data_IF_927096683264
#
_entry.id   IF_927096683264
#
_cell.length_a   1.000
_cell.length_b   1.000
_cell.length_c   1.000
_cell.angle_alpha   90.00
_cell.angle_beta   90.00
_cell.angle_gamma   90.00
#
_symmetry.space_group_name_H-M   'P 1'
#
loop_
_entity.id
_entity.type
_entity.pdbx_description
1 polymer ?
#
# COMPACT_ATOMS: atom_id res chain seq x y z
N UNK A 1 18.57 -12.06 4.14
CA UNK A 1 20.13 -12.70 3.57
C UNK A 1 20.78 -11.63 3.05
N UNK A 2 21.74 -11.17 3.50
CA UNK A 2 22.53 -9.73 3.41
C UNK A 2 23.83 -10.22 2.51
N UNK A 3 23.42 -8.81 1.53
CA UNK A 3 24.43 -8.05 0.82
C UNK A 3 25.90 -8.80 0.22
N UNK A 4 25.74 -8.50 -1.16
CA UNK A 4 26.86 -7.94 -2.12
C UNK A 4 26.91 -7.58 -2.75
N UNK A 5 26.26 -6.43 -3.56
CA UNK A 5 25.67 -5.53 -4.70
C UNK A 5 25.58 -4.42 -4.96
N UNK A 6 25.43 -3.86 -3.94
CA UNK A 6 25.42 -2.30 -4.18
C UNK A 6 26.61 -2.00 -4.45
N UNK A 7 27.85 -2.30 -4.66
CA UNK A 7 29.36 -1.74 -4.95
C UNK A 7 29.21 -0.81 -6.17
N UNK A 8 28.01 -1.29 -7.26
CA UNK A 8 28.61 -0.62 -8.69
C UNK A 8 27.09 0.48 -8.71
N UNK A 9 27.03 1.85 -8.15
CA UNK A 9 25.82 3.19 -7.93
C UNK A 9 26.69 3.74 -8.90
N UNK A 10 26.43 3.46 -10.49
CA UNK A 10 26.01 4.57 -11.32
C UNK A 10 25.06 5.07 -11.70
N UNK A 11 23.92 4.09 -11.79
CA UNK A 11 22.41 4.55 -12.32
C UNK A 11 21.41 4.42 -10.57
N UNK A 12 21.86 5.01 -10.03
CA UNK A 12 20.82 5.34 -8.60
C UNK A 12 19.47 6.15 -9.35
N UNK A 13 18.23 5.83 -8.99
CA UNK A 13 17.20 6.64 -9.33
C UNK A 13 17.26 7.38 -8.10
N UNK A 14 17.47 8.58 -8.17
CA UNK A 14 17.26 9.78 -6.97
C UNK A 14 16.61 10.86 -7.81
N UNK A 15 15.96 11.88 -6.73
CA UNK A 15 16.06 13.19 -6.62
C UNK A 15 16.67 14.34 -7.62
N UNK A 16 17.83 13.85 -7.98
CA UNK A 16 18.77 14.42 -8.61
C UNK A 16 18.92 14.31 -10.08
N UNK A 17 18.28 13.47 -10.30
CA UNK A 17 18.47 12.99 -12.42
C UNK A 17 17.48 14.03 -13.41
N UNK A 18 16.88 14.47 -12.78
CA UNK A 18 16.01 15.74 -13.39
C UNK A 18 16.15 16.17 -14.70
N UNK A 19 17.48 16.73 -14.65
CA UNK A 19 18.11 17.25 -16.25
C UNK A 19 18.19 16.17 -17.38
N UNK A 20 18.04 15.25 -17.18
CA UNK A 20 17.75 14.15 -18.91
C UNK A 20 16.37 13.32 -18.83
N UNK A 21 15.83 13.68 -17.92
CA UNK A 21 13.97 13.15 -17.74
C UNK A 21 13.29 13.84 -18.87
N UNK A 22 12.51 13.02 -19.58
CA UNK A 22 11.49 13.21 -20.80
C UNK A 22 10.02 13.69 -19.67
N UNK A 23 9.53 14.29 -19.90
CA UNK A 23 8.49 15.10 -19.67
C UNK A 23 7.28 14.11 -20.23
N UNK A 24 6.28 13.65 -19.49
CA UNK A 24 5.55 12.65 -20.10
C UNK A 24 3.79 13.38 -20.32
N UNK A 25 3.03 13.77 -21.14
CA UNK A 25 1.93 14.51 -21.01
C UNK A 25 0.73 13.63 -20.81
N UNK A 26 0.58 12.32 -21.19
CA UNK A 26 -0.35 11.54 -21.68
C UNK A 26 -0.03 10.01 -20.73
N UNK A 27 0.41 10.38 -19.78
CA UNK A 27 0.61 8.82 -18.56
C UNK A 27 -1.13 8.65 -18.14
N UNK A 28 -1.31 7.44 -18.50
CA UNK A 28 -2.29 6.99 -17.64
C UNK A 28 -1.84 6.39 -15.92
N UNK A 29 -2.82 6.44 -15.40
CA UNK A 29 -1.88 5.63 -14.14
C UNK A 29 -2.78 4.30 -13.81
N UNK A 30 -1.67 3.36 -13.59
CA UNK A 30 -1.58 1.90 -13.74
C UNK A 30 -0.86 1.24 -12.68
N UNK A 31 -1.20 -0.38 -12.10
CA UNK A 31 -0.47 -0.73 -11.53
C UNK A 31 1.14 -0.98 -12.00
N UNK A 32 1.74 -0.75 -13.09
CA UNK A 32 2.91 -0.52 -13.55
C UNK A 32 3.90 0.37 -13.13
N UNK A 33 3.64 1.33 -12.11
CA UNK A 33 4.00 2.40 -11.21
C UNK A 33 5.13 1.35 -10.25
N UNK A 34 6.34 1.13 -10.30
CA UNK A 34 7.02 0.89 -9.52
C UNK A 34 7.70 1.88 -8.25
N UNK A 35 7.67 3.64 -8.75
CA UNK A 35 7.81 4.08 -7.92
C UNK A 35 7.60 5.65 -8.16
N UNK A 36 7.07 6.34 -6.97
CA UNK A 36 6.80 7.66 -7.70
C UNK A 36 8.05 8.69 -6.23
N UNK A 37 8.71 9.56 -7.28
CA UNK A 37 9.24 10.25 -6.20
C UNK A 37 9.01 11.94 -6.66
N UNK A 38 8.70 12.22 -4.96
CA UNK A 38 8.09 14.00 -5.57
C UNK A 38 9.24 14.82 -5.54
N UNK A 39 9.20 15.70 -6.88
CA UNK A 39 10.04 16.70 -6.87
C UNK A 39 9.28 17.97 -7.00
N UNK A 40 7.67 18.01 -6.47
CA UNK A 40 7.87 19.64 -6.50
C UNK A 40 8.75 21.03 -5.83
N UNK A 41 9.30 20.58 -5.25
CA UNK A 41 9.68 21.83 -4.08
C UNK A 41 11.46 21.60 -4.93
N UNK A 42 11.59 20.26 -6.24
CA UNK A 42 13.02 20.47 -6.34
C UNK A 42 13.19 21.85 -8.30
N UNK A 43 12.48 21.62 -9.08
CA UNK A 43 12.00 21.72 -10.41
C UNK A 43 10.77 21.93 -10.79
N UNK A 44 10.89 23.15 -11.82
CA UNK A 44 9.68 23.80 -12.54
C UNK A 44 9.39 22.73 -13.92
N UNK A 45 10.02 21.67 -14.26
CA UNK A 45 10.01 20.94 -15.73
C UNK A 45 8.43 20.02 -14.85
N UNK A 46 7.96 19.68 -13.38
CA UNK A 46 6.81 18.94 -13.17
C UNK A 46 7.27 18.85 -11.46
N UNK A 47 6.04 17.94 -11.21
CA UNK A 47 5.77 17.24 -9.53
C UNK A 47 6.35 15.91 -9.18
N UNK A 48 6.46 14.95 -10.24
CA UNK A 48 6.51 13.49 -9.95
C UNK A 48 7.87 13.21 -10.55
N UNK A 49 8.66 12.54 -10.58
CA UNK A 49 9.25 11.42 -11.43
C UNK A 49 8.80 10.24 -11.11
N UNK A 50 8.06 9.45 -12.20
CA UNK A 50 7.85 8.15 -12.12
C UNK A 50 8.67 7.25 -12.62
N UNK A 51 8.60 6.16 -12.22
CA UNK A 51 9.22 5.23 -12.58
C UNK A 51 8.36 3.95 -13.10
N UNK A 52 8.24 3.69 -14.05
CA UNK A 52 7.70 2.23 -14.65
C UNK A 52 7.93 1.30 -15.15
N UNK A 53 7.60 0.85 -14.79
CA UNK A 53 8.23 -1.27 -15.65
C UNK A 53 8.17 -1.10 -16.89
N UNK A 54 6.86 -0.68 -17.69
CA UNK A 54 7.46 -0.33 -19.46
C UNK A 54 7.49 1.07 -19.78
N UNK A 55 7.38 2.20 -19.40
CA UNK A 55 7.45 3.36 -20.46
C UNK A 55 8.49 3.89 -19.74
N UNK A 56 9.78 3.31 -18.72
CA UNK A 56 10.41 3.53 -18.43
C UNK A 56 10.70 4.72 -17.03
N UNK A 57 11.63 5.79 -16.92
CA UNK A 57 11.24 7.02 -16.24
C UNK A 57 11.51 7.94 -16.88
N UNK A 58 10.18 8.77 -15.94
CA UNK A 58 10.00 10.06 -16.73
C UNK A 58 9.46 11.22 -15.93
N UNK A 59 8.86 12.43 -16.05
CA UNK A 59 8.61 13.75 -15.20
C UNK A 59 6.83 13.32 -15.51
N UNK A 60 6.16 13.17 -14.55
CA UNK A 60 4.92 13.96 -14.46
C UNK A 60 4.16 15.48 -14.03
N UNK A 61 3.62 15.96 -14.80
CA UNK A 61 3.61 17.51 -14.21
C UNK A 61 1.98 17.58 -12.74
N UNK A 62 1.45 16.08 -12.60
CA UNK A 62 0.61 15.51 -11.52
C UNK A 62 1.57 15.88 -10.10
N UNK A 63 1.20 15.77 -9.13
CA UNK A 63 1.84 15.63 -7.70
C UNK A 63 1.94 14.21 -7.73
N UNK A 64 2.71 13.32 -6.55
CA UNK A 64 2.55 11.86 -6.37
C UNK A 64 0.84 11.80 -5.67
N UNK A 65 0.72 12.92 -4.85
CA UNK A 65 -0.80 12.51 -3.92
C UNK A 65 -2.05 12.53 -5.52
N UNK A 66 -2.06 13.29 -6.12
CA UNK A 66 -2.97 13.34 -7.63
C UNK A 66 -2.67 12.13 -7.91
N UNK A 67 -1.53 11.60 -8.66
CA UNK A 67 -1.11 10.12 -9.30
C UNK A 67 -2.17 8.92 -7.95
N UNK A 68 -1.37 8.91 -7.20
CA UNK A 68 -2.18 8.01 -5.95
C UNK A 68 -3.66 7.81 -5.83
N UNK A 69 -4.18 9.61 -5.73
CA UNK A 69 -5.63 9.51 -6.03
C UNK A 69 -6.43 9.04 -7.08
N UNK A 70 -5.69 8.99 -8.21
CA UNK A 70 -6.50 8.82 -9.30
C UNK A 70 -6.48 6.62 -9.72
N UNK A 71 -5.23 6.51 -8.76
CA UNK A 71 -4.90 4.81 -8.20
C UNK A 71 -6.06 4.32 -7.28
N UNK A 72 -6.45 5.20 -6.81
CA UNK A 72 -7.65 5.20 -5.52
C UNK A 72 -9.10 5.47 -6.36
N UNK A 73 -9.02 5.80 -7.32
CA UNK A 73 -10.43 5.90 -8.21
C UNK A 73 -10.54 4.66 -8.88
N UNK A 74 -9.44 4.26 -9.31
CA UNK A 74 -9.24 2.99 -10.34
C UNK A 74 -9.70 1.61 -9.10
N UNK A 75 -9.18 1.87 -7.62
CA UNK A 75 -9.65 0.63 -7.15
C UNK A 75 -9.86 1.65 -5.52
N UNK A 76 -11.17 1.78 -5.37
CA UNK A 76 -11.55 2.27 -3.70
C UNK A 76 -11.72 1.06 -3.12
N UNK A 77 -12.34 0.21 -3.23
CA UNK A 77 -12.20 -1.04 -2.35
C UNK A 77 -10.59 -1.62 -1.68
N UNK A 78 -10.15 -1.85 -2.36
CA UNK A 78 -8.73 -1.98 -2.15
C UNK A 78 -8.35 -0.64 -1.38
N UNK A 79 -8.14 0.13 -1.44
CA UNK A 79 -7.73 0.73 -0.20
C UNK A 79 -8.56 0.92 1.03
N UNK A 80 -10.17 0.87 0.82
CA UNK A 80 -10.66 1.18 2.26
C UNK A 80 -10.51 -0.04 2.88
N UNK A 81 -10.69 -1.12 2.19
CA UNK A 81 -9.63 -2.31 3.29
C UNK A 81 -8.20 -2.67 3.92
N UNK A 82 -7.22 -1.80 3.05
CA UNK A 82 -5.56 -1.73 3.27
C UNK A 82 -5.99 -0.58 4.95
N UNK A 83 -7.05 0.45 5.12
CA UNK A 83 -7.43 1.46 6.18
C UNK A 83 -8.06 -0.02 6.91
N UNK A 84 -9.22 -0.24 6.70
CA UNK A 84 -9.77 -1.42 7.97
C UNK A 84 -8.56 -2.25 8.41
N UNK A 85 -7.78 -3.01 7.55
CA UNK A 85 -6.97 -3.99 8.26
C UNK A 85 -5.97 -2.94 8.98
N UNK A 86 -5.06 -1.91 8.51
CA UNK A 86 -4.57 -1.19 9.67
C UNK A 86 -5.13 -1.17 10.54
N UNK A 87 -6.28 -0.46 11.04
CA UNK A 87 -7.06 0.03 11.68
C UNK A 87 -7.14 -1.22 12.91
N UNK A 88 -7.61 -2.46 12.71
CA UNK A 88 -7.83 -3.57 13.38
C UNK A 88 -6.81 -4.14 13.58
N UNK A 89 -5.56 -4.06 13.01
CA UNK A 89 -3.84 -4.45 13.73
C UNK A 89 -3.17 -3.50 14.46
N UNK A 90 -4.14 -2.45 14.21
CA UNK A 90 -3.08 -1.18 15.24
C UNK A 90 -2.04 -0.45 14.69
N UNK A 91 -2.23 -0.85 12.99
CA UNK A 91 -1.08 -0.03 12.15
C UNK A 91 -1.65 1.49 11.91
N UNK A 92 -1.46 2.66 12.61
CA UNK A 92 -1.75 3.87 12.57
C UNK A 92 -1.11 4.84 12.27
N UNK A 93 0.45 4.27 11.21
CA UNK A 93 1.04 5.76 10.81
C UNK A 93 1.30 4.58 8.73
N UNK A 94 1.69 5.46 8.21
CA UNK A 94 1.80 5.07 7.13
C UNK A 94 1.46 4.16 6.16
N UNK A 95 -0.11 4.17 6.44
CA UNK A 95 -0.99 3.26 5.77
C UNK A 95 -0.77 3.24 4.23
N UNK A 96 -0.29 2.28 3.74
CA UNK A 96 0.19 1.60 2.28
C UNK A 96 -1.49 1.64 1.51
N UNK A 97 -1.05 1.73 0.35
CA UNK A 97 -2.12 1.95 -0.93
C UNK A 97 -2.12 -0.55 -0.94
N UNK A 98 -3.43 -0.93 -0.85
CA UNK A 98 -3.27 -2.25 -1.28
C UNK A 98 -4.14 -2.94 -2.11
N UNK A 99 -4.29 -3.70 -3.02
CA UNK A 99 -5.22 -4.41 -3.70
C UNK A 99 -4.82 -5.84 -4.09
N UNK A 100 -5.49 -6.93 -3.15
CA UNK A 100 -4.60 -7.94 -3.55
C UNK A 100 -3.44 -8.03 -3.60
N UNK A 101 -2.36 -8.20 -4.25
CA UNK A 101 -1.21 -9.21 -4.27
C UNK A 101 -0.58 -7.68 -4.93
N UNK A 102 -0.81 -6.49 -4.55
CA UNK A 102 -0.03 -4.84 -5.32
C UNK A 102 -0.46 -4.20 -4.10
N UNK A 103 1.00 -3.41 -3.77
CA UNK A 103 0.74 -2.61 -2.53
C UNK A 103 2.04 -1.29 -3.18
N UNK A 104 1.43 -0.48 -2.08
CA UNK A 104 2.34 0.81 -2.92
C UNK A 104 2.71 1.45 -1.47
N UNK A 105 3.94 1.59 -0.98
CA UNK A 105 4.14 1.64 0.55
C UNK A 105 4.75 3.35 0.91
N UNK A 106 4.28 4.11 1.38
CA UNK A 106 4.79 5.52 1.55
C UNK A 106 5.74 5.56 1.92
N UNK A 107 6.88 6.81 1.66
CA UNK A 107 8.23 6.14 2.42
C UNK A 107 8.15 7.48 3.20
N UNK A 108 7.14 7.96 3.64
CA UNK A 108 6.44 9.63 4.53
C UNK A 108 5.78 9.27 4.99
N UNK A 109 4.73 10.30 6.13
CA UNK A 109 3.15 10.14 5.96
C UNK A 109 2.61 11.31 5.00
N UNK A 110 1.54 10.42 4.58
CA UNK A 110 1.13 10.27 3.04
C UNK A 110 -0.30 10.93 2.89
N UNK A 111 -0.57 11.13 4.67
CA UNK A 111 -2.11 11.83 4.50
C UNK A 111 -2.76 12.83 4.12
N UNK A 112 -1.63 13.76 4.07
CA UNK A 112 -1.69 15.20 4.15
C UNK A 112 -0.98 16.28 3.17
N UNK A 113 0.23 15.39 2.84
CA UNK A 113 1.15 16.22 1.77
C UNK A 113 1.80 15.02 0.98
N UNK A 114 2.38 15.63 -0.06
CA UNK A 114 3.37 14.62 -1.30
C UNK A 114 3.91 13.65 -0.14
N UNK A 115 3.63 12.19 -1.25
CA UNK A 115 5.14 11.68 -0.02
C UNK A 115 5.59 10.68 -1.56
N UNK A 116 7.32 10.44 -1.19
CA UNK A 116 7.49 8.94 -2.46
C UNK A 116 6.72 7.87 -2.03
N UNK A 117 6.90 7.05 -2.94
CA UNK A 117 6.12 5.99 -2.61
C UNK A 117 6.87 4.60 -3.87
N UNK A 118 6.84 3.72 -3.30
CA UNK A 118 7.88 2.32 -3.85
C UNK A 118 6.86 1.37 -3.80
N UNK A 119 6.27 0.39 -4.77
CA UNK A 119 5.96 -0.49 -5.17
C UNK A 119 6.09 -1.73 -4.61
N UNK A 120 5.86 -2.30 -3.35
CA UNK A 120 6.85 -3.01 -2.83
C UNK A 120 6.82 -4.48 -3.79
N UNK A 121 5.30 -4.99 -4.39
CA UNK A 121 4.80 -5.90 -4.89
C UNK A 121 6.22 -6.49 -6.22
N UNK A 122 6.96 -4.95 -6.41
CA UNK A 122 7.91 -4.19 -7.80
C UNK A 122 9.81 -5.47 -7.30
N UNK A 123 9.62 -5.78 -5.22
CA UNK A 123 10.68 -5.27 -5.31
C UNK A 123 11.31 -6.96 -4.95
N UNK A 124 12.26 -6.41 -5.42
CA UNK A 124 13.62 -8.02 -5.82
C UNK A 124 14.82 -8.01 -4.58
N UNK A 125 14.69 -6.65 -4.15
CA UNK A 125 15.91 -6.39 -2.69
C UNK A 125 15.79 -5.71 -2.44
N UNK A 126 15.91 -4.93 -1.14
CA UNK A 126 16.42 -3.77 -0.65
C UNK A 126 16.94 -3.65 0.58
N UNK A 127 17.93 -2.52 1.18
CA UNK A 127 18.43 -2.19 2.17
C UNK A 127 18.87 -0.78 2.90
N UNK A 128 18.66 -0.86 3.77
CA UNK A 128 18.34 0.71 4.92
C UNK A 128 20.08 1.03 5.19
N UNK A 129 20.24 2.04 4.88
CA UNK A 129 21.62 2.46 5.41
C UNK A 129 21.25 3.85 5.50
N UNK A 130 21.14 4.11 6.68
CA UNK A 130 21.30 5.64 7.50
C UNK A 130 19.71 5.63 7.64
N UNK A 131 19.48 6.99 7.14
CA UNK A 131 18.13 7.60 6.59
C UNK A 131 17.74 7.67 5.21
N UNK A 132 18.07 6.23 4.73
CA UNK A 132 17.75 6.53 3.24
C UNK A 132 17.53 4.91 3.00
N UNK A 133 16.04 4.57 1.93
CA UNK A 133 16.22 3.28 1.59
C UNK A 133 16.51 2.87 -0.02
N UNK A 134 17.55 2.29 -0.02
CA UNK A 134 17.73 1.77 -1.51
C UNK A 134 16.96 0.62 -1.78
N UNK A 135 16.40 0.23 -2.85
CA UNK A 135 15.60 -0.22 -3.69
C UNK A 135 15.95 -1.22 -4.97
N UNK A 136 16.55 -2.30 -5.33
CA UNK A 136 16.27 -3.24 -6.36
C UNK A 136 14.81 -3.28 -6.86
N UNK A 137 14.48 -3.03 -8.05
CA UNK A 137 13.00 -3.57 -8.14
C UNK A 137 12.95 -4.80 -9.76
N UNK A 138 12.12 -5.82 -9.77
CA UNK A 138 12.08 -6.92 -11.17
C UNK A 138 12.25 -6.11 -12.49
N UNK A 139 12.26 -4.91 -12.72
CA UNK A 139 12.85 -4.17 -13.97
C UNK A 139 13.78 -3.77 -13.60
N UNK A 140 15.15 -4.35 -12.61
CA UNK A 140 16.54 -3.67 -12.69
C UNK A 140 17.06 -2.44 -12.49
N UNK A 141 15.35 -1.49 -11.78
CA UNK A 141 15.75 0.01 -11.77
C UNK A 141 16.38 -0.11 -9.95
N UNK A 142 17.34 0.84 -9.86
CA UNK A 142 17.76 1.05 -8.54
C UNK A 142 17.40 2.29 -7.73
N UNK A 143 17.18 2.34 -7.16
CA UNK A 143 15.63 3.62 -6.49
C UNK A 143 16.49 3.53 -5.17
N UNK A 144 16.83 5.09 -4.64
CA UNK A 144 17.40 5.16 -3.51
C UNK A 144 16.02 6.33 -3.10
N UNK A 145 15.71 6.24 -1.72
CA UNK A 145 14.52 7.17 -0.94
C UNK A 145 14.78 7.39 0.27
N UNK A 146 14.24 8.62 0.70
CA UNK A 146 14.66 9.18 1.90
C UNK A 146 13.53 7.97 2.98
N UNK A 147 14.16 7.53 4.35
CA UNK A 147 13.79 7.22 5.12
C UNK A 147 13.85 7.88 6.28
N UNK A 148 13.52 8.79 6.90
CA UNK A 148 14.33 9.46 7.92
C UNK A 148 13.42 8.48 9.22
N UNK A 149 12.68 7.83 9.13
CA UNK A 149 12.29 7.44 10.63
C UNK A 149 11.82 6.07 10.51
N UNK A 150 11.96 5.34 11.68
CA UNK A 150 11.51 3.97 11.46
C UNK A 150 12.40 2.59 11.30
N UNK A 151 12.11 1.54 10.67
CA UNK A 151 12.79 0.55 10.35
C UNK A 151 12.02 -0.04 8.87
N UNK A 152 12.74 -0.25 8.12
CA UNK A 152 12.61 -0.49 6.83
C UNK A 152 12.03 -2.23 6.62
N UNK A 153 12.82 -2.82 7.01
CA UNK A 153 12.37 -4.23 7.03
C UNK A 153 11.27 -4.76 7.99
N UNK A 154 10.83 -3.80 9.10
CA UNK A 154 9.78 -3.87 9.82
C UNK A 154 8.44 -3.20 8.89
N UNK A 155 8.65 -1.60 8.07
CA UNK A 155 7.56 -1.80 7.96
C UNK A 155 7.13 -2.61 6.15
N UNK A 156 8.12 -3.02 5.69
CA UNK A 156 7.70 -4.24 4.64
C UNK A 156 7.15 -5.24 5.23
N UNK A 157 7.62 -6.23 6.21
CA UNK A 157 6.85 -6.94 6.96
C UNK A 157 5.30 -6.85 7.32
N UNK A 158 5.31 -5.26 7.32
CA UNK A 158 3.93 -4.82 8.32
C UNK A 158 2.84 -4.95 7.24
N UNK A 159 3.47 -4.54 6.07
CA UNK A 159 2.48 -4.33 4.68
C UNK A 159 2.26 -5.66 3.93
N UNK A 160 3.75 -5.96 3.99
CA UNK A 160 3.20 -7.97 3.68
C UNK A 160 2.13 -8.39 4.41
N UNK A 161 2.10 -8.52 5.60
CA UNK A 161 0.96 -8.90 6.46
C UNK A 161 -0.26 -8.25 5.95
N UNK A 162 -0.32 -6.99 5.65
CA UNK A 162 -2.18 -6.43 5.43
C UNK A 162 -2.21 -6.59 4.16
N UNK A 163 -1.25 -7.38 3.37
CA UNK A 163 -1.50 -8.01 2.06
C UNK A 163 -2.21 -9.18 1.91
N UNK A 164 -1.57 -9.73 2.77
CA UNK A 164 -1.82 -10.76 3.34
C UNK A 164 -3.00 -11.03 3.30
N UNK A 165 -3.64 -10.62 4.72
CA UNK A 165 -5.05 -10.24 5.21
C UNK A 165 -6.16 -9.74 4.40
N UNK A 166 -5.62 -8.56 3.25
CA UNK A 166 -6.18 -8.51 2.23
C UNK A 166 -6.77 -9.52 1.00
N UNK A 167 -5.60 -10.17 0.94
CA UNK A 167 -6.02 -11.42 -0.06
C UNK A 167 -6.64 -12.52 0.85
N UNK A 168 -6.54 -13.22 1.91
CA UNK A 168 -7.21 -14.09 2.65
C UNK A 168 -8.87 -13.72 2.68
N UNK A 169 -9.11 -12.50 2.82
CA UNK A 169 -10.30 -11.59 3.03
C UNK A 169 -10.71 -11.92 1.67
N UNK A 170 -10.13 -11.55 0.51
CA UNK A 170 -10.71 -11.19 -0.76
C UNK A 170 -10.20 -12.94 -1.26
N UNK A 171 -9.59 -14.20 -1.06
CA UNK A 171 -9.96 -15.53 -1.16
C UNK A 171 -11.00 -16.40 -0.34
N UNK A 172 -11.31 -15.72 0.66
CA UNK A 172 -12.76 -16.11 1.59
C UNK A 172 -14.26 -15.22 0.99
N UNK A 173 -13.71 -14.62 -0.26
CA UNK A 173 -15.01 -13.99 -0.69
C UNK A 173 -15.30 -14.67 -2.30
N UNK A 174 -14.48 -14.76 -2.76
CA UNK A 174 -14.66 -15.87 -4.24
C UNK A 174 -15.00 -17.08 -3.88
N UNK A 175 -14.58 -17.55 -2.84
CA UNK A 175 -14.86 -18.84 -2.35
C UNK A 175 -16.27 -19.19 -2.27
N UNK A 176 -16.99 -18.27 -1.85
CA UNK A 176 -18.51 -18.58 -1.79
C UNK A 176 -18.98 -18.54 -3.22
N UNK A 177 -18.41 -18.26 -4.31
CA UNK A 177 -18.77 -18.39 -5.50
C UNK A 177 -18.08 -19.30 -6.31
N UNK A 178 -17.12 -20.36 -5.30
CA UNK A 178 -17.15 -21.47 -5.66
C UNK A 178 -15.83 -21.00 -6.65
N UNK A 179 -15.29 -19.94 -6.55
CA UNK A 179 -13.87 -19.39 -7.52
C UNK A 179 -12.55 -19.37 -6.87
N UNK A 180 -11.20 -19.16 -7.29
CA UNK A 180 -10.58 -19.37 -6.51
C UNK A 180 -9.72 -18.15 -6.75
N UNK A 181 -9.15 -17.58 -5.81
CA UNK A 181 -8.27 -16.48 -6.17
C UNK A 181 -6.71 -17.15 -7.13
N UNK A 182 -6.42 -16.44 -8.01
CA UNK A 182 -4.91 -16.74 -8.74
C UNK A 182 -4.08 -15.44 -8.86
N UNK A 183 -3.24 -15.08 -7.54
CA UNK A 183 -2.02 -14.22 -7.52
C UNK A 183 -0.80 -14.37 -7.81
N UNK A 184 -0.01 -13.37 -8.50
CA UNK A 184 1.39 -13.72 -8.03
C UNK A 184 2.21 -13.45 -6.87
N UNK A 185 2.45 -14.29 -6.42
CA UNK A 185 3.44 -14.29 -4.80
C UNK A 185 5.08 -13.80 -4.69
N UNK A 186 5.21 -12.23 -4.76
CA UNK A 186 6.46 -11.81 -4.18
C UNK A 186 7.35 -12.84 -3.90
N UNK A 187 8.64 -13.30 -4.59
CA UNK A 187 9.45 -14.02 -3.87
C UNK A 187 10.13 -13.65 -2.22
N UNK A 188 10.51 -12.24 -2.83
CA UNK A 188 11.29 -11.68 -1.63
C UNK A 188 10.59 -11.51 -0.01
N UNK A 189 8.92 -11.51 -0.57
CA UNK A 189 8.53 -11.80 1.16
C UNK A 189 7.53 -12.87 1.36
N UNK A 190 8.12 -14.05 0.99
CA UNK A 190 8.05 -15.19 1.14
C UNK A 190 8.48 -15.83 2.66
N UNK A 191 9.72 -15.03 2.45
CA UNK A 191 10.56 -15.06 3.94
C UNK A 191 9.95 -14.62 5.00
N UNK A 192 8.75 -14.08 5.12
CA UNK A 192 7.42 -13.38 6.09
C UNK A 192 6.34 -14.59 6.43
N UNK A 193 6.35 -15.72 5.36
CA UNK A 193 5.49 -16.68 5.08
C UNK A 193 5.76 -17.55 6.80
N UNK A 194 6.61 -17.31 7.28
CA UNK A 194 7.19 -18.23 8.62
C UNK A 194 7.61 -17.73 9.83
N UNK A 195 7.08 -16.12 9.38
CA UNK A 195 7.25 -15.50 10.98
C UNK A 195 5.98 -15.95 11.80
N UNK A 196 6.41 -15.70 13.03
CA UNK A 196 5.66 -15.69 14.51
C UNK A 196 6.03 -15.39 15.11
N UNK A 197 5.38 -13.76 14.84
CA UNK A 197 5.88 -12.48 15.48
C UNK A 197 4.04 -12.82 16.24
N UNK A 198 4.18 -11.84 16.79
CA UNK A 198 2.83 -11.01 17.71
C UNK A 198 1.65 -10.85 16.82
N UNK A 199 1.97 -10.22 15.83
CA UNK A 199 1.24 -9.59 14.44
C UNK A 199 0.39 -10.76 13.58
N UNK A 200 1.68 -12.09 13.88
CA UNK A 200 1.08 -12.95 12.77
C UNK A 200 0.14 -13.95 13.52
N UNK A 201 0.70 -13.87 15.00
CA UNK A 201 -0.54 -14.79 15.41
C UNK A 201 -2.10 -14.51 15.63
N UNK A 202 -1.67 -13.19 15.19
CA UNK A 202 -3.33 -12.49 15.29
C UNK A 202 -3.86 -12.44 13.91
N UNK A 203 -3.36 -13.00 12.94
CA UNK A 203 -4.40 -13.27 11.74
C UNK A 203 -5.40 -14.24 11.95
N UNK A 204 -5.63 -15.04 12.96
CA UNK A 204 -7.10 -15.65 13.60
C UNK A 204 -8.22 -15.01 13.76
N UNK A 205 -7.82 -13.64 13.69
CA UNK A 205 -8.77 -12.42 13.60
C UNK A 205 -9.83 -12.55 12.32
N UNK A 206 -9.55 -12.95 11.03
CA UNK A 206 -10.26 -13.22 9.91
C UNK A 206 -10.27 -14.49 10.06
N UNK A 207 -10.82 -15.21 11.09
CA UNK A 207 -10.95 -16.73 10.69
C UNK A 207 -11.93 -16.74 9.92
N UNK A 208 -13.15 -15.84 9.52
CA UNK A 208 -14.55 -16.29 9.13
C UNK A 208 -15.00 -15.18 8.61
N UNK A 209 -15.66 -15.33 7.41
CA UNK A 209 -16.48 -14.07 6.64
C UNK A 209 -17.54 -13.39 7.07
N UNK A 210 -18.20 -14.29 8.43
CA UNK A 210 -19.10 -12.98 9.17
C UNK A 210 -18.35 -11.98 10.08
N UNK A 211 -17.50 -12.90 11.08
CA UNK A 211 -16.53 -11.75 11.84
C UNK A 211 -15.63 -10.62 10.83
N UNK A 212 -14.89 -11.20 9.87
CA UNK A 212 -14.54 -9.98 9.20
C UNK A 212 -15.52 -9.27 9.32
N UNK A 213 -16.90 -9.46 8.44
CA UNK A 213 -18.11 -8.28 8.22
C UNK A 213 -18.37 -7.66 9.02
N UNK A 214 -18.46 -8.12 10.45
CA UNK A 214 -18.66 -7.46 11.85
C UNK A 214 -17.78 -6.66 12.09
N UNK A 215 -16.64 -6.91 11.74
CA UNK A 215 -15.53 -5.69 12.17
C UNK A 215 -15.37 -4.64 11.24
N UNK A 216 -15.79 -5.07 9.75
CA UNK A 216 -15.76 -4.19 9.03
C UNK A 216 -16.91 -3.19 9.02
N UNK A 217 -18.14 -3.92 9.54
CA UNK A 217 -19.27 -2.29 9.86
C UNK A 217 -18.81 -1.36 10.80
N UNK A 218 -18.74 -2.09 11.95
CA UNK A 218 -18.19 -1.45 12.95
C UNK A 218 -17.00 -0.29 12.77
N UNK A 219 -16.03 -0.46 11.74
CA UNK A 219 -14.84 0.49 11.52
C UNK A 219 -16.20 1.70 10.34
N UNK A 220 -16.68 1.22 9.66
CA UNK A 220 -17.41 2.10 8.87
C UNK A 220 -18.40 2.67 9.76
N UNK A 221 -18.90 2.34 11.15
CA UNK A 221 -19.65 3.22 11.44
C UNK A 221 -18.82 4.01 12.42
N UNK A 222 -17.61 3.46 13.17
CA UNK A 222 -16.32 4.68 13.66
C UNK A 222 -16.35 5.62 12.99
N UNK A 223 -16.03 5.55 11.33
CA UNK A 223 -15.59 6.40 10.52
C UNK A 223 -16.14 7.15 9.96
N UNK A 224 -17.63 6.85 9.64
CA UNK A 224 -18.54 7.69 8.83
C UNK A 224 -18.59 9.63 9.20
N UNK A 225 -17.67 10.39 10.00
CA UNK A 225 -17.35 11.45 10.73
C UNK A 225 -18.91 11.57 11.13
N UNK A 226 -19.63 10.79 11.78
CA UNK A 226 -20.56 11.13 13.27
C UNK A 226 -19.45 11.83 14.60
N UNK A 227 -19.52 13.11 14.77
CA UNK A 227 -19.31 13.62 15.49
C UNK A 227 -20.44 13.81 16.54
N UNK A 228 -20.27 13.53 17.94
CA UNK A 228 -20.93 13.85 19.09
C UNK A 228 -21.68 12.62 19.87
N UNK A 229 -23.03 13.29 20.89
CA UNK A 229 -23.07 12.53 21.60
C UNK A 229 -24.50 11.33 21.49
N UNK A 230 -24.75 10.84 19.75
CA UNK A 230 -25.32 10.33 19.49
C UNK A 230 -24.73 9.13 18.73
N UNK A 231 -23.19 8.91 18.32
CA UNK A 231 -23.00 7.96 17.60
C UNK A 231 -22.66 6.55 18.48
N UNK A 232 -23.44 6.08 19.58
CA UNK A 232 -23.52 5.30 19.87
C UNK A 232 -24.81 4.37 19.86
N UNK A 233 -26.02 5.77 19.87
CA UNK A 233 -27.27 5.27 19.06
C UNK A 233 -27.24 5.13 18.15
N UNK A 234 -26.94 5.70 16.73
CA UNK A 234 -26.58 5.57 15.92
C UNK A 234 -26.04 4.10 15.17
N UNK A 235 -25.46 3.83 15.75
CA UNK A 235 -24.37 2.43 16.05
C UNK A 235 -25.47 1.25 16.40
N UNK A 236 -26.09 1.41 17.47
CA UNK A 236 -26.93 0.56 17.95
C UNK A 236 -28.23 0.29 16.53
N UNK A 237 -28.93 1.71 16.04
CA UNK A 237 -29.88 1.83 15.30
C UNK A 237 -29.15 1.08 14.07
N UNK A 238 -28.42 0.84 13.33
CA UNK A 238 -28.14 1.01 12.01
C UNK A 238 -27.55 -0.99 12.58
N UNK A 239 -27.10 -1.30 13.18
CA UNK A 239 -27.20 -2.76 13.63
C UNK A 239 -28.65 -3.10 13.72
N UNK A 240 -29.24 -2.90 14.51
CA UNK A 240 -30.50 -3.51 14.55
C UNK A 240 -31.41 -3.30 12.78
N UNK A 241 -31.18 -2.64 12.53
CA UNK A 241 -31.92 -2.55 10.62
C UNK A 241 -31.21 -3.48 9.75
N UNK A 242 -29.56 -3.64 9.97
CA UNK A 242 -29.15 -4.65 9.15
C UNK A 242 -28.97 -6.52 9.66
N UNK A 243 -29.47 -6.48 11.28
CA UNK A 243 -30.14 -7.67 11.55
C UNK A 243 -31.69 -8.23 11.10
N UNK A 244 -31.94 -6.81 10.92
CA UNK A 244 -33.66 -6.85 10.29
C UNK A 244 -33.73 -7.62 8.92
N UNK A 245 -32.99 -7.18 7.91
CA UNK A 245 -33.04 -7.44 6.78
C UNK A 245 -32.27 -8.75 6.36
N UNK A 246 -31.03 -9.01 7.44
CA UNK A 246 -30.44 -10.16 7.31
C UNK A 246 -31.56 -11.27 7.79
N UNK A 247 -32.76 -10.99 8.36
CA UNK A 247 -33.67 -12.37 8.68
C UNK A 247 -34.85 -12.07 7.44
N UNK A 248 -34.47 -11.69 6.38
CA UNK A 248 -35.73 -11.75 5.01
C UNK A 248 -35.04 -12.05 3.59
N UNK A 249 -33.64 -12.90 4.37
CA UNK A 249 -32.63 -13.47 3.37
C UNK A 249 -31.62 -14.54 4.01
#
# INVERSE_FOLDING_TARGET
>A
MMISNFKSIKDVISKRIFSSLNVCKNFKVDYKIEALLDISDITNLGNTIVVHAEQGIFIDSRTTRKIMNEMYLINGIGFAMAKFLADLYGMTHYTPFIHEDIAYMPMTGASRRNADWIAVHFLECYEQIEKKAYFVTESSHKIQLDFPRGDLEKRLHDIYFLMKCSLNVFEMMVNVGSCHLKYKCNKLFSTYDRCRCDLHSKICLLNSLPIFYWHLIEFILINQGIEGLGKLETKKYYHQNLTRIKKLY
#
